data_IF_470412030881
#
_entry.id   IF_470412030881
#
_cell.length_a   1.000
_cell.length_b   1.000
_cell.length_c   1.000
_cell.angle_alpha   90.00
_cell.angle_beta   90.00
_cell.angle_gamma   90.00
#
_symmetry.space_group_name_H-M   'P 1'
#
loop_
_entity.id
_entity.type
_entity.pdbx_description
1 polymer ?
#
# COMPACT_ATOMS: atom_id res chain seq x y z
N UNK A 1 8.24 -5.76 19.33
CA UNK A 1 7.86 -4.16 18.74
C UNK A 1 6.38 -3.81 19.42
N UNK A 2 5.36 -4.85 19.50
CA UNK A 2 4.42 -3.96 20.45
C UNK A 2 4.72 -3.56 21.98
N UNK A 3 5.04 -4.67 22.92
CA UNK A 3 5.62 -4.51 24.12
C UNK A 3 6.25 -3.05 23.99
N UNK A 4 7.17 -2.68 22.99
CA UNK A 4 8.00 -0.86 23.57
C UNK A 4 6.92 -0.18 23.36
N UNK A 5 5.87 -0.62 21.93
CA UNK A 5 5.20 0.57 22.51
C UNK A 5 4.19 0.77 23.25
N UNK A 6 3.68 -0.50 23.89
CA UNK A 6 3.09 -0.22 25.39
C UNK A 6 3.86 0.13 26.90
N UNK A 7 5.01 0.27 26.97
CA UNK A 7 5.75 0.82 27.81
C UNK A 7 6.19 2.13 27.56
N UNK A 8 6.50 2.63 26.48
CA UNK A 8 7.53 3.81 25.94
C UNK A 8 6.31 4.50 25.30
N UNK A 9 4.90 4.54 24.86
CA UNK A 9 4.47 5.55 24.25
C UNK A 9 5.30 6.22 22.81
N UNK A 10 6.19 5.80 21.96
CA UNK A 10 6.91 6.03 20.92
C UNK A 10 5.93 7.15 20.05
N UNK A 11 6.58 8.53 19.99
CA UNK A 11 5.41 8.94 18.11
C UNK A 11 5.81 8.48 17.15
N UNK A 12 6.94 7.53 16.48
CA UNK A 12 7.47 7.43 15.61
C UNK A 12 8.11 5.61 16.12
N UNK A 13 8.04 5.10 14.85
CA UNK A 13 9.22 3.42 15.10
C UNK A 13 9.49 3.45 13.80
N UNK A 14 10.59 3.08 13.45
CA UNK A 14 11.16 2.73 12.68
C UNK A 14 11.50 1.02 12.44
N UNK A 15 11.02 0.63 11.35
CA UNK A 15 10.97 -1.09 11.07
C UNK A 15 12.11 -1.38 9.66
N UNK A 16 13.07 -2.03 9.92
CA UNK A 16 13.97 -2.18 8.55
C UNK A 16 13.05 -2.79 7.86
N UNK A 17 12.47 -4.32 8.02
CA UNK A 17 11.74 -5.27 6.87
C UNK A 17 10.59 -5.42 7.92
N UNK A 18 9.79 -5.47 7.02
CA UNK A 18 8.28 -6.13 7.34
C UNK A 18 8.27 -7.59 6.58
N UNK A 19 8.07 -8.81 6.78
CA UNK A 19 8.25 -10.01 5.81
C UNK A 19 7.25 -10.73 6.26
N UNK A 20 6.91 -11.09 7.98
CA UNK A 20 6.49 -12.10 8.11
C UNK A 20 4.72 -11.69 9.17
N UNK A 21 4.16 -12.34 9.07
CA UNK A 21 2.69 -12.14 9.77
C UNK A 21 2.85 -11.42 10.89
N UNK A 22 3.34 -12.20 11.84
CA UNK A 22 3.32 -11.64 13.10
C UNK A 22 4.00 -9.96 12.93
N UNK A 23 4.50 -9.44 12.15
CA UNK A 23 5.70 -8.26 12.01
C UNK A 23 4.29 -7.65 11.17
N UNK A 24 3.28 -7.65 10.23
CA UNK A 24 2.48 -7.00 9.82
C UNK A 24 1.42 -7.09 10.59
N UNK A 25 0.59 -7.92 11.45
CA UNK A 25 0.03 -8.03 12.35
C UNK A 25 0.26 -6.48 13.59
N UNK A 26 1.75 -7.04 14.14
CA UNK A 26 1.93 -5.76 15.07
C UNK A 26 1.95 -4.24 14.59
N UNK A 27 2.42 -4.40 13.38
CA UNK A 27 2.42 -2.99 12.68
C UNK A 27 0.94 -2.03 12.60
N UNK A 28 -0.22 -3.56 11.76
CA UNK A 28 -1.63 -2.96 11.91
C UNK A 28 -1.81 -2.23 13.20
N UNK A 29 -1.39 -3.11 14.73
CA UNK A 29 -2.33 -2.74 15.88
C UNK A 29 -1.14 -1.44 16.06
N UNK A 30 -0.25 -0.95 15.79
CA UNK A 30 0.65 -0.05 16.19
C UNK A 30 0.24 1.10 15.77
N UNK A 31 -0.13 1.32 14.13
CA UNK A 31 -1.03 2.04 13.43
C UNK A 31 -2.18 2.69 14.57
N UNK A 32 -2.95 1.60 14.47
CA UNK A 32 -4.04 1.77 15.17
C UNK A 32 -4.26 3.04 16.32
N UNK A 33 -2.82 2.76 16.95
CA UNK A 33 -2.73 3.40 18.47
C UNK A 33 -2.43 4.77 17.69
N UNK A 34 -2.08 5.38 16.64
CA UNK A 34 -1.73 6.46 16.08
C UNK A 34 -0.29 6.60 16.15
N UNK A 35 0.40 6.06 16.65
CA UNK A 35 1.98 5.97 16.31
C UNK A 35 2.37 5.98 14.83
N UNK A 36 3.26 6.66 14.46
CA UNK A 36 4.03 6.55 13.37
C UNK A 36 4.72 5.28 12.51
N UNK A 37 4.53 5.04 11.91
CA UNK A 37 5.18 3.86 10.83
C UNK A 37 5.92 4.44 9.90
N UNK A 38 7.43 3.93 9.66
CA UNK A 38 7.66 4.07 8.92
C UNK A 38 8.88 2.57 8.85
N UNK A 39 8.51 1.99 7.58
CA UNK A 39 9.28 0.49 7.28
C UNK A 39 9.56 0.15 5.38
N UNK A 40 10.03 -0.99 5.69
CA UNK A 40 10.64 -1.36 3.93
C UNK A 40 9.58 -2.75 4.26
N UNK A 41 9.74 -3.36 3.10
CA UNK A 41 8.65 -4.71 2.47
C UNK A 41 9.49 -5.31 1.39
N UNK A 42 10.27 -6.36 1.36
CA UNK A 42 10.01 -6.94 -0.03
C UNK A 42 9.15 -6.86 -1.07
N UNK A 43 9.05 -6.14 -2.12
CA UNK A 43 8.46 -6.47 -3.82
C UNK A 43 9.01 -5.16 -4.31
N UNK A 44 8.96 -6.01 -5.46
CA UNK A 44 8.68 -4.94 -6.62
C UNK A 44 7.95 -4.19 -7.06
N UNK A 45 6.97 -4.14 -7.16
CA UNK A 45 5.74 -3.17 -7.12
C UNK A 45 4.30 -3.15 -6.39
N UNK A 46 3.51 -2.13 -6.38
CA UNK A 46 2.69 -2.35 -5.43
C UNK A 46 1.54 -3.74 -5.70
N UNK A 47 1.80 -4.51 -6.98
CA UNK A 47 1.18 -5.30 -6.97
C UNK A 47 1.08 -6.39 -6.65
N UNK A 48 2.52 -6.53 -6.37
CA UNK A 48 3.53 -8.17 -5.83
C UNK A 48 3.15 -8.07 -4.10
N UNK A 49 2.46 -6.77 -3.60
CA UNK A 49 2.40 -6.52 -1.98
C UNK A 49 0.94 -6.95 -1.84
N UNK A 50 0.34 -6.32 -2.97
CA UNK A 50 -1.39 -6.61 -2.64
C UNK A 50 -1.74 -8.28 -3.05
N UNK A 51 -1.11 -8.88 -3.60
CA UNK A 51 -1.17 -10.37 -4.25
C UNK A 51 -0.38 -11.54 -3.06
N UNK A 52 0.52 -10.69 -2.37
CA UNK A 52 0.99 -11.47 -0.77
C UNK A 52 0.15 -11.49 -0.13
N UNK A 53 0.34 -13.06 0.80
CA UNK A 53 -0.94 -12.99 1.27
C UNK A 53 -0.50 -12.83 2.89
N UNK A 54 0.69 -11.94 3.29
CA UNK A 54 1.36 -11.55 4.67
C UNK A 54 1.44 -9.96 4.62
N UNK A 55 1.83 -9.33 3.35
CA UNK A 55 1.47 -8.33 2.95
C UNK A 55 1.13 -7.58 2.64
N UNK A 56 0.16 -7.77 2.15
CA UNK A 56 -1.66 -7.34 1.66
C UNK A 56 -2.15 -6.61 2.98
N UNK A 57 -1.84 -7.37 4.13
CA UNK A 57 -2.69 -6.66 5.42
C UNK A 57 -2.44 -4.99 5.63
N UNK A 58 -0.44 -4.92 4.98
CA UNK A 58 -0.03 -3.35 5.14
C UNK A 58 -0.98 -2.45 4.14
N UNK A 59 -1.82 -3.02 3.37
CA UNK A 59 -2.74 -1.90 2.12
C UNK A 59 -3.67 -2.41 2.30
N UNK A 60 -4.12 -2.91 3.44
CA UNK A 60 -5.73 -2.92 3.73
C UNK A 60 -6.21 -3.76 3.67
N UNK A 61 -5.19 -5.50 3.42
CA UNK A 61 -5.66 -6.34 3.18
C UNK A 61 -7.11 -6.57 2.12
N UNK A 62 -6.83 -7.62 1.54
CA UNK A 62 -7.46 -7.75 0.05
C UNK A 62 -8.96 -9.45 0.05
N UNK A 63 -10.11 -9.01 -0.40
CA UNK A 63 -11.36 -9.98 0.18
C UNK A 63 -11.99 -10.14 -1.39
N UNK A 64 -12.35 -11.23 -1.24
CA UNK A 64 -13.63 -11.95 -2.54
C UNK A 64 -14.90 -11.33 -1.82
N UNK A 65 -15.58 -9.82 -2.53
CA UNK A 65 -16.85 -9.82 -2.18
C UNK A 65 -17.81 -10.73 -3.24
N UNK A 66 -19.21 -11.13 -2.41
CA UNK A 66 -20.24 -11.29 -3.68
C UNK A 66 -21.31 -10.29 -3.63
N UNK A 67 -21.11 -9.16 -4.49
CA UNK A 67 -22.60 -8.19 -5.08
C UNK A 67 -23.85 -8.64 -5.12
N UNK A 68 -24.77 -8.21 -4.34
CA UNK A 68 -26.28 -8.20 -4.93
C UNK A 68 -26.40 -7.90 -6.72
N UNK A 69 -27.44 -8.56 -7.00
CA UNK A 69 -27.33 -8.18 -8.69
C UNK A 69 -27.76 -6.64 -9.00
N UNK A 70 -28.69 -6.28 -8.40
CA UNK A 70 -28.62 -4.59 -8.19
C UNK A 70 -27.52 -3.59 -8.32
N UNK A 71 -26.79 -3.98 -7.47
CA UNK A 71 -25.23 -3.43 -7.10
C UNK A 71 -24.14 -3.56 -8.00
N UNK A 72 -24.41 -5.18 -8.67
CA UNK A 72 -22.75 -5.34 -9.70
C UNK A 72 -23.44 -4.95 -10.94
N UNK A 73 -24.74 -4.38 -11.67
CA UNK A 73 -25.35 -3.67 -12.82
C UNK A 73 -25.07 -2.55 -12.62
N UNK A 74 -25.60 -2.01 -11.29
CA UNK A 74 -25.11 -0.40 -10.73
C UNK A 74 -23.46 0.05 -11.02
N UNK A 75 -22.69 -0.81 -10.46
CA UNK A 75 -21.20 -0.50 -10.91
C UNK A 75 -20.42 -0.97 -11.99
N UNK A 76 -21.50 -2.16 -13.21
CA UNK A 76 -21.58 -2.89 -14.29
C UNK A 76 -20.37 -3.85 -14.37
N UNK A 77 -20.17 -4.12 -12.90
CA UNK A 77 -19.10 -5.38 -12.71
C UNK A 77 -19.58 -7.00 -12.47
N UNK A 78 -18.91 -7.84 -12.32
CA UNK A 78 -19.15 -9.20 -12.27
C UNK A 78 -19.69 -9.09 -10.95
N UNK A 79 -20.22 -10.17 -10.22
CA UNK A 79 -20.78 -10.03 -8.92
C UNK A 79 -20.24 -10.54 -8.11
N UNK A 80 -18.88 -10.94 -8.45
CA UNK A 80 -17.72 -11.27 -7.74
C UNK A 80 -16.54 -10.56 -7.89
N UNK A 81 -16.36 -9.85 -6.84
CA UNK A 81 -15.06 -8.65 -6.94
C UNK A 81 -14.08 -8.47 -5.98
N UNK A 82 -13.29 -8.08 -6.34
CA UNK A 82 -11.97 -7.87 -4.85
C UNK A 82 -12.25 -6.39 -4.38
N UNK A 83 -12.26 -6.12 -3.29
CA UNK A 83 -12.40 -5.09 -2.31
C UNK A 83 -11.25 -5.14 -0.97
N UNK A 84 -10.78 -4.03 -0.67
CA UNK A 84 -10.02 -4.18 0.75
C UNK A 84 -10.85 -4.72 1.68
N UNK A 85 -10.47 -5.10 2.99
CA UNK A 85 -10.71 -5.36 3.88
C UNK A 85 -10.87 -4.34 5.03
N UNK A 86 -10.02 -3.26 4.60
CA UNK A 86 -9.96 -2.00 5.82
C UNK A 86 -9.05 -0.57 5.24
N UNK A 87 -9.00 -0.51 5.90
CA UNK A 87 -7.85 1.07 5.54
C UNK A 87 -6.50 0.74 5.60
N UNK A 88 -5.59 1.03 5.07
CA UNK A 88 -3.94 0.58 5.06
C UNK A 88 -3.43 1.04 6.09
N UNK A 89 -2.55 0.34 6.64
CA UNK A 89 -1.67 0.53 7.69
C UNK A 89 -0.75 1.62 7.23
N UNK A 90 0.00 1.69 5.85
CA UNK A 90 0.69 2.49 5.40
C UNK A 90 -0.23 3.53 4.44
N UNK A 91 -0.53 4.99 4.85
CA UNK A 91 -1.13 5.81 3.55
C UNK A 91 -0.37 6.19 2.69
N UNK A 92 1.01 6.23 2.79
CA UNK A 92 1.97 6.14 1.59
C UNK A 92 2.64 4.74 0.89
N UNK A 93 2.62 4.70 0.35
CA UNK A 93 3.67 3.65 -0.25
C UNK A 93 4.45 4.00 -1.16
N UNK A 94 6.13 3.64 -1.20
CA UNK A 94 6.88 4.09 -2.02
C UNK A 94 7.41 2.76 -2.80
N UNK A 95 7.52 2.49 -3.79
CA UNK A 95 7.76 1.75 -4.71
C UNK A 95 9.14 2.11 -5.44
N UNK A 96 10.83 1.62 -5.01
CA UNK A 96 12.12 1.94 -5.42
C UNK A 96 12.19 0.79 -6.64
N UNK A 97 12.21 1.21 -7.30
CA UNK A 97 12.59 0.99 -9.08
C UNK A 97 14.11 0.82 -9.37
N UNK A 98 14.57 2.16 -9.22
CA UNK A 98 16.16 2.25 -8.85
C UNK A 98 16.35 3.19 -7.59
N UNK A 99 17.57 3.25 -7.75
CA UNK A 99 18.15 3.77 -6.39
C UNK A 99 18.18 5.45 -6.70
N UNK A 100 17.44 5.80 -7.96
CA UNK A 100 17.55 7.58 -7.83
C UNK A 100 16.28 7.52 -8.83
N UNK A 101 15.26 6.51 -8.47
CA UNK A 101 13.68 6.58 -9.75
C UNK A 101 12.55 5.76 -8.77
N UNK A 102 11.63 6.27 -8.30
CA UNK A 102 10.81 5.92 -7.20
C UNK A 102 9.03 6.35 -7.77
N UNK A 103 8.43 5.43 -7.58
CA UNK A 103 7.17 6.04 -7.36
C UNK A 103 6.30 6.00 -6.18
N UNK A 104 5.56 7.01 -5.59
CA UNK A 104 4.93 7.17 -4.55
C UNK A 104 3.29 7.26 -4.58
N UNK A 105 2.80 5.83 -4.06
CA UNK A 105 1.52 6.12 -3.84
C UNK A 105 0.86 6.41 -3.01
N UNK A 106 -0.73 6.98 -3.26
CA UNK A 106 -1.39 7.29 -2.05
C UNK A 106 -2.00 5.78 -1.85
N UNK A 107 -1.57 5.28 -0.88
CA UNK A 107 -1.89 3.13 -1.02
C UNK A 107 -3.42 3.10 -1.02
N UNK A 108 -4.49 3.81 -0.61
CA UNK A 108 -5.75 3.49 -0.59
C UNK A 108 -6.57 3.60 -2.03
N UNK A 109 -6.05 4.60 -2.76
CA UNK A 109 -6.63 5.27 -3.78
C UNK A 109 -5.76 4.21 -4.90
N UNK A 110 -4.97 3.86 -4.95
CA UNK A 110 -3.88 3.01 -5.54
C UNK A 110 -4.06 1.58 -5.49
N UNK A 111 -4.42 0.95 -4.52
CA UNK A 111 -4.80 -0.59 -4.47
C UNK A 111 -6.14 -0.26 -4.85
N UNK A 112 -7.42 0.19 -4.48
CA UNK A 112 -8.36 0.52 -4.90
C UNK A 112 -8.09 0.64 -6.36
N UNK A 113 -7.44 1.75 -7.53
CA UNK A 113 -7.64 1.52 -8.98
C UNK A 113 -7.31 0.16 -9.55
N UNK A 114 -6.15 -0.51 -8.97
CA UNK A 114 -5.71 -1.61 -9.05
C UNK A 114 -6.39 -2.89 -9.24
N UNK A 115 -7.41 -2.67 -8.01
CA UNK A 115 -8.47 -4.11 -7.53
C UNK A 115 -9.33 -4.04 -8.39
N UNK A 116 -9.51 -2.88 -9.41
CA UNK A 116 -10.34 -2.68 -10.22
C UNK A 116 -10.03 -2.93 -11.81
N UNK A 117 -8.76 -3.25 -12.29
CA UNK A 117 -8.03 -3.17 -13.14
C UNK A 117 -7.80 -1.81 -13.91
N UNK A 118 -7.82 -0.80 -13.06
CA UNK A 118 -7.33 0.84 -13.72
C UNK A 118 -6.00 1.16 -13.25
N UNK A 119 -5.90 1.91 -13.99
CA UNK A 119 -4.42 2.74 -13.44
C UNK A 119 -4.23 3.98 -12.62
N UNK A 120 -3.71 3.67 -11.87
CA UNK A 120 -3.49 4.69 -10.59
C UNK A 120 -3.07 6.07 -11.02
N UNK A 121 -3.38 7.02 -10.22
CA UNK A 121 -2.52 8.30 -11.02
C UNK A 121 -1.61 8.39 -9.22
N UNK A 122 0.14 8.58 -9.99
CA UNK A 122 1.35 8.47 -9.12
C UNK A 122 2.24 9.78 -9.12
N UNK A 123 2.93 9.99 -8.29
CA UNK A 123 4.07 10.92 -8.35
C UNK A 123 5.07 9.78 -8.50
N UNK A 124 6.22 10.43 -9.44
CA UNK A 124 7.23 10.02 -10.03
C UNK A 124 8.30 11.11 -9.73
N UNK A 125 9.14 10.04 -8.73
CA UNK A 125 10.31 11.01 -8.40
C UNK A 125 12.03 10.49 -9.01
N UNK A 126 12.46 11.42 -9.36
CA UNK A 126 13.90 11.26 -9.80
C UNK A 126 14.74 12.03 -8.92
N UNK A 127 16.02 11.62 -8.83
CA UNK A 127 17.34 12.74 -8.83
C UNK A 127 18.28 12.65 -9.97
N UNK A 128 18.17 14.36 -10.21
CA UNK A 128 18.92 14.44 -11.64
C UNK A 128 20.48 14.51 -10.70
N UNK A 129 21.47 14.58 -11.35
CA UNK A 129 22.96 14.43 -11.56
C UNK A 129 23.51 15.44 -10.22
N UNK A 130 22.97 16.13 -9.95
CA UNK A 130 22.75 17.37 -8.73
C UNK A 130 21.79 17.11 -7.63
N UNK A 131 21.92 15.72 -7.73
CA UNK A 131 21.22 15.03 -6.27
C UNK A 131 19.30 15.77 -6.15
N UNK A 132 19.04 16.50 -6.49
CA UNK A 132 17.80 17.24 -6.62
C UNK A 132 16.55 16.57 -6.94
N UNK A 133 15.58 16.10 -6.44
CA UNK A 133 14.59 15.21 -6.53
C UNK A 133 13.41 16.48 -7.58
N UNK A 134 13.09 15.70 -8.41
CA UNK A 134 12.83 16.55 -9.22
C UNK A 134 10.85 15.59 -9.21
N UNK A 135 9.94 15.83 -9.37
CA UNK A 135 8.76 15.68 -9.14
C UNK A 135 7.61 15.35 -10.38
N UNK A 136 7.27 14.43 -10.92
CA UNK A 136 6.20 14.48 -11.69
C UNK A 136 5.54 13.80 -11.46
N UNK A 137 4.39 14.99 -11.03
CA UNK A 137 2.74 14.75 -9.89
C UNK A 137 1.40 14.43 -11.29
N UNK A 138 0.68 13.26 -10.31
CA UNK A 138 -0.13 12.81 -11.42
C UNK A 138 0.20 11.69 -12.78
N UNK A 139 1.30 11.35 -12.60
CA UNK A 139 1.25 10.32 -13.82
C UNK A 139 1.02 9.09 -13.74
N UNK A 140 0.28 8.62 -14.88
CA UNK A 140 -0.74 7.24 -15.27
C UNK A 140 0.60 6.29 -14.52
N UNK A 141 0.15 5.61 -13.78
CA UNK A 141 1.28 4.14 -13.07
C UNK A 141 1.02 3.63 -14.77
N UNK A 142 2.45 2.81 -14.57
CA UNK A 142 2.85 2.37 -15.77
C UNK A 142 3.24 0.69 -15.74
N UNK A 143 3.06 0.25 -13.80
CA UNK A 143 2.96 -1.25 -13.88
C UNK A 143 1.80 -1.56 -14.41
N UNK A 144 2.22 -3.10 -14.49
CA UNK A 144 0.91 -4.12 -14.80
C UNK A 144 -0.07 -3.99 -13.46
N UNK A 145 -1.26 -4.27 -14.12
CA UNK A 145 -2.41 -4.56 -13.27
C UNK A 145 -2.29 -5.90 -12.77
N UNK A 146 -3.23 -5.63 -11.76
CA UNK A 146 -3.81 -7.24 -10.96
C UNK A 146 -3.82 -8.15 -12.49
#
# INVERSE_FOLDING_TARGET
MIEAVENHMPEVILVDEIGTEAESLACRSIAERGVMLIGTAHGELLVNIIKNHILCDLVGGVETVTLGDDEARARRCQKTILERKGPPTFPFLIEMRERNYWVTHRTERSVDMLLHGKKPLVEVRKRDDQFKVVIERWKAYDGDGI
#
